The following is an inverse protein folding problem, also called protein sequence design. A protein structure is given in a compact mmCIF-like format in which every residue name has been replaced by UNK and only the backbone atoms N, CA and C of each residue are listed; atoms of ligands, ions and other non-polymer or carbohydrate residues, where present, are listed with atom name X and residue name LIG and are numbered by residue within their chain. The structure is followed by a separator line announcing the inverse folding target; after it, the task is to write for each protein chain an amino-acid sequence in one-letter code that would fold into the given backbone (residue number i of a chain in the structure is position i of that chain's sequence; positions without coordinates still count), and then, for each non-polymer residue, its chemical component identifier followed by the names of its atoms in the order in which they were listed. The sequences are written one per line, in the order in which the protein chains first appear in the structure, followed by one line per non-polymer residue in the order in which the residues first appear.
data_IF_702860167687
#
_entry.id   IF_702860167687
#
_cell.length_a   1.000
_cell.length_b   1.000
_cell.length_c   1.000
_cell.angle_alpha   90.00
_cell.angle_beta   90.00
_cell.angle_gamma   90.00
#
_symmetry.space_group_name_H-M   'P 1'
#
loop_
_entity.id
_entity.type
_entity.pdbx_description
1 polymer ?
#
# COMPACT_ATOMS: atom_id res chain seq x y z
N UNK A 1 16.23 10.02 8.45
CA UNK A 1 15.04 10.81 7.09
C UNK A 1 14.16 11.87 6.76
N UNK A 2 13.28 11.63 7.57
CA UNK A 2 12.78 13.04 7.80
C UNK A 2 13.11 15.13 8.42
N UNK A 3 14.53 14.59 9.05
CA UNK A 3 14.89 15.89 9.51
C UNK A 3 15.68 16.68 8.38
N UNK A 4 15.71 15.98 7.36
CA UNK A 4 16.27 16.67 6.13
C UNK A 4 15.46 18.06 5.48
N UNK A 5 13.76 17.62 6.30
CA UNK A 5 12.74 18.24 5.47
C UNK A 5 12.66 19.48 6.50
N UNK A 6 13.13 20.69 6.50
CA UNK A 6 12.90 22.03 7.82
C UNK A 6 11.32 21.97 8.34
N UNK A 7 11.15 23.28 8.34
CA UNK A 7 10.56 23.50 9.43
C UNK A 7 9.07 23.73 8.66
N UNK A 8 8.07 22.29 8.84
CA UNK A 8 7.05 22.19 7.82
C UNK A 8 5.80 21.77 8.78
N UNK A 9 5.06 22.27 9.52
CA UNK A 9 4.18 22.39 10.65
C UNK A 9 2.90 21.76 9.05
N UNK A 10 2.82 22.76 8.60
CA UNK A 10 1.82 22.59 7.41
C UNK A 10 2.10 21.16 6.60
N UNK A 11 3.35 20.96 5.87
CA UNK A 11 3.81 20.02 4.97
C UNK A 11 3.15 18.27 5.64
N UNK A 12 3.45 18.14 6.79
CA UNK A 12 3.55 17.37 7.57
C UNK A 12 2.12 16.98 7.82
N UNK A 13 0.90 17.87 7.96
CA UNK A 13 -0.45 17.48 7.58
C UNK A 13 -1.36 17.21 6.41
N UNK A 14 -0.27 18.27 5.36
CA UNK A 14 -0.85 17.88 4.25
C UNK A 14 -0.48 16.51 3.65
N UNK A 15 0.67 16.17 3.85
CA UNK A 15 1.11 14.69 3.54
C UNK A 15 -0.12 13.79 4.33
N UNK A 16 0.14 13.57 5.62
CA UNK A 16 -0.74 12.89 6.37
C UNK A 16 -2.55 13.15 5.73
N UNK A 17 -2.53 14.13 5.06
CA UNK A 17 -3.93 14.15 4.55
C UNK A 17 -4.73 13.32 3.11
N UNK A 18 -3.16 13.54 2.57
CA UNK A 18 -3.04 13.02 1.38
C UNK A 18 -2.66 11.43 1.03
N UNK A 19 -2.18 11.38 2.28
CA UNK A 19 -1.79 9.58 2.66
C UNK A 19 -3.00 8.91 2.94
N UNK A 20 -3.86 9.91 3.86
CA UNK A 20 -4.98 9.32 4.20
C UNK A 20 -6.46 9.30 3.03
N UNK A 21 -6.29 10.14 2.10
CA UNK A 21 -7.22 9.96 1.62
C UNK A 21 -7.01 8.40 0.23
N UNK A 22 -5.51 8.35 -0.32
CA UNK A 22 -5.02 7.36 -0.64
C UNK A 22 -5.45 6.06 0.04
N UNK A 23 -5.34 6.28 1.29
CA UNK A 23 -5.88 4.64 2.07
C UNK A 23 -7.42 4.65 1.99
N UNK A 24 -7.98 5.31 1.75
CA UNK A 24 -9.65 5.90 2.14
C UNK A 24 -10.13 4.72 0.27
N UNK A 25 -9.41 5.64 -0.60
CA UNK A 25 -9.58 5.12 -2.09
C UNK A 25 -9.50 3.42 -1.91
N UNK A 26 -7.97 3.10 -1.04
CA UNK A 26 -8.06 1.60 -1.70
C UNK A 26 -8.41 0.94 -0.73
N UNK A 27 -8.92 1.38 0.37
CA UNK A 27 -10.09 0.62 1.65
C UNK A 27 -11.67 0.31 0.40
N UNK A 28 -11.84 1.14 -0.18
CA UNK A 28 -12.97 1.66 -1.30
C UNK A 28 -12.91 0.42 -2.33
N UNK A 29 -11.78 0.52 -2.80
CA UNK A 29 -11.56 -1.35 -4.12
C UNK A 29 -11.74 -2.06 -3.37
N UNK A 30 -11.09 -2.30 -1.84
CA UNK A 30 -11.35 -3.59 -1.29
C UNK A 30 -12.72 -4.40 -1.42
N UNK A 31 -13.30 -2.86 -0.08
CA UNK A 31 -14.92 -3.07 0.10
C UNK A 31 -15.74 -3.48 -1.40
N UNK A 32 -15.98 -2.79 -2.19
CA UNK A 32 -16.49 -3.26 -3.60
C UNK A 32 -15.79 -4.19 -3.71
N UNK A 33 -14.79 -4.94 -4.15
CA UNK A 33 -14.61 -5.96 -4.60
C UNK A 33 -14.91 -7.21 -3.44
N UNK A 34 -15.61 -6.90 -2.05
CA UNK A 34 -16.11 -7.79 -1.51
C UNK A 34 -17.31 -8.28 -1.91
N UNK A 35 -17.72 -6.95 -2.07
CA UNK A 35 -19.61 -6.75 -2.42
C UNK A 35 -19.41 -7.12 -3.45
N UNK A 36 -18.51 -7.69 -5.01
CA UNK A 36 -18.80 -8.46 -5.71
C UNK A 36 -18.56 -9.50 -6.19
N UNK A 37 -17.88 -10.33 -4.56
CA UNK A 37 -17.88 -11.50 -4.64
C UNK A 37 -16.25 -11.93 -4.95
N UNK A 38 -15.09 -11.07 -5.55
CA UNK A 38 -14.10 -11.16 -6.13
C UNK A 38 -12.89 -11.26 -4.84
N UNK A 39 -12.92 -10.74 -3.85
CA UNK A 39 -12.24 -10.80 -2.75
C UNK A 39 -12.83 -11.72 -1.79
N UNK A 40 -12.08 -12.43 -0.85
CA UNK A 40 -13.11 -13.01 0.46
C UNK A 40 -13.77 -12.36 1.04
N UNK A 41 -14.53 -12.84 1.68
CA UNK A 41 -15.51 -12.12 3.11
C UNK A 41 -14.84 -12.08 4.24
N UNK A 42 -14.07 -12.88 4.60
CA UNK A 42 -13.42 -12.99 5.77
C UNK A 42 -12.14 -11.53 6.01
N UNK A 43 -11.93 -11.17 4.31
CA UNK A 43 -10.64 -9.69 4.77
C UNK A 43 -11.31 -9.05 4.83
N UNK A 44 -10.49 -8.19 6.40
CA UNK A 44 -10.81 -6.81 7.00
C UNK A 44 -9.80 -5.76 5.54
N UNK A 45 -11.35 -5.01 4.82
CA UNK A 45 -10.09 -3.55 3.83
C UNK A 45 -9.21 -3.26 4.39
N UNK A 46 -9.14 -2.56 6.00
CA UNK A 46 -8.71 -1.59 6.67
C UNK A 46 -6.67 -2.22 6.78
N UNK A 47 -7.71 -3.76 7.31
CA UNK A 47 -6.07 -4.32 7.24
C UNK A 47 -5.37 -4.75 6.38
N UNK A 48 -5.83 -4.99 5.22
CA UNK A 48 -5.57 -5.71 3.97
C UNK A 48 -5.02 -4.46 3.39
N UNK A 49 -5.32 -3.53 3.23
CA UNK A 49 -4.70 -2.23 2.81
C UNK A 49 -3.54 -1.59 3.55
N UNK A 50 -3.38 -1.68 4.92
CA UNK A 50 -1.70 -1.34 5.69
C UNK A 50 -1.22 -2.41 5.36
N UNK A 51 -1.56 -3.39 5.00
CA UNK A 51 -0.25 -4.43 4.95
C UNK A 51 0.36 -4.31 3.71
N UNK A 52 -0.55 -3.62 2.08
CA UNK A 52 -0.25 -3.77 0.68
C UNK A 52 0.60 -2.29 0.79
N UNK A 53 0.23 -1.02 1.63
CA UNK A 53 0.84 -0.08 1.68
C UNK A 53 2.12 0.05 2.64
N UNK A 54 2.13 -1.10 3.25
CA UNK A 54 3.68 -1.59 4.44
C UNK A 54 4.54 -1.73 2.88
N UNK A 55 4.21 -3.09 2.30
CA UNK A 55 4.61 -3.41 1.59
C UNK A 55 5.40 -2.87 0.00
N UNK A 56 4.92 -1.89 -0.07
CA UNK A 56 5.06 -1.50 -1.35
C UNK A 56 6.03 -0.07 -1.08
N UNK A 57 5.98 0.28 0.33
CA UNK A 57 6.90 1.22 1.25
C UNK A 57 8.47 0.57 1.35
N UNK A 58 8.21 -0.94 2.33
CA UNK A 58 8.92 -1.45 1.79
C UNK A 58 10.30 -1.77 1.06
N UNK A 59 9.27 -2.14 -0.18
CA UNK A 59 10.03 -2.39 -1.60
C UNK A 59 10.84 -0.88 -2.47
N UNK A 60 9.69 0.50 -1.97
CA UNK A 60 10.65 1.64 -2.60
C UNK A 60 11.91 2.00 -1.12
N UNK A 61 11.49 1.55 -0.20
CA UNK A 61 12.74 1.73 1.18
C UNK A 61 13.90 0.70 0.89
N UNK A 62 14.08 -0.35 0.62
CA UNK A 62 14.95 -0.81 -0.43
C UNK A 62 15.80 -0.36 -1.51
N UNK A 63 15.16 -0.21 -2.53
CA UNK A 63 15.42 0.62 -3.46
C UNK A 63 16.44 1.68 -3.28
N UNK A 64 16.30 2.09 -1.86
CA UNK A 64 16.94 3.24 -1.25
C UNK A 64 18.52 2.72 -1.08
N UNK A 65 18.47 1.93 -0.39
CA UNK A 65 20.01 0.87 -0.04
C UNK A 65 20.44 -0.05 -0.50
N UNK A 66 19.70 -0.90 -1.45
CA UNK A 66 20.61 -0.58 -3.04
C UNK A 66 19.73 -0.31 -4.44
N UNK A 67 20.53 0.43 -4.98
CA UNK A 67 20.57 1.03 -6.29
C UNK A 67 20.55 0.08 -7.44
N UNK A 68 21.02 -0.88 -7.22
CA UNK A 68 21.02 -2.23 -8.38
C UNK A 68 19.56 -2.27 -8.29
N UNK A 69 19.08 -2.46 -7.44
CA UNK A 69 17.80 -3.63 -7.21
C UNK A 69 16.48 -3.07 -8.55
N UNK A 70 16.48 -4.56 -9.03
CA UNK A 70 15.51 -4.38 -9.82
C UNK A 70 13.96 -4.38 -9.13
N UNK A 71 12.86 -3.23 -9.68
CA UNK A 71 11.99 -3.25 -8.91
C UNK A 71 10.76 -4.17 -9.73
N UNK A 72 11.47 -4.18 -10.93
CA UNK A 72 10.25 -4.85 -11.41
C UNK A 72 9.34 -6.01 -11.03
N UNK A 73 10.48 -6.91 -10.79
CA UNK A 73 10.03 -8.26 -10.40
C UNK A 73 9.82 -8.26 -8.64
N UNK A 74 10.09 -7.76 -8.59
CA UNK A 74 9.72 -7.10 -6.85
C UNK A 74 7.78 -6.82 -6.66
N UNK A 75 7.55 -5.92 -7.53
CA UNK A 75 5.79 -5.49 -7.71
C UNK A 75 4.99 -6.38 -7.95
N UNK A 76 5.61 -7.05 -9.40
CA UNK A 76 4.84 -8.21 -9.89
C UNK A 76 5.01 -8.94 -8.93
N UNK A 77 5.80 -9.36 -7.78
CA UNK A 77 5.64 -11.05 -6.82
C UNK A 77 4.53 -10.78 -6.03
N UNK A 78 4.93 -8.93 -5.30
CA UNK A 78 3.81 -8.89 -4.80
C UNK A 78 2.52 -8.59 -4.89
N UNK A 79 2.05 -8.64 -6.48
CA UNK A 79 0.75 -8.41 -6.92
C UNK A 79 0.37 -10.00 -6.38
N UNK A 80 0.79 -10.85 -7.22
CA UNK A 80 0.85 -12.46 -7.33
C UNK A 80 0.21 -12.84 -5.89
N UNK A 81 1.33 -12.23 -4.79
CA UNK A 81 0.90 -12.42 -3.36
C UNK A 81 -0.65 -11.85 -3.20
N UNK A 82 -0.33 -10.71 -3.59
CA UNK A 82 -2.04 -10.31 -3.18
C UNK A 82 -3.32 -10.54 -3.30
N UNK A 83 -3.09 -11.06 -4.91
CA UNK A 83 -4.14 -11.76 -5.58
C UNK A 83 -4.18 -12.96 -5.33
N UNK A 84 -3.32 -14.22 -5.17
CA UNK A 84 -3.49 -15.27 -4.30
C UNK A 84 -4.26 -15.25 -3.06
N UNK A 85 -3.90 -14.27 -2.21
CA UNK A 85 -4.20 -14.07 -0.68
C UNK A 85 -5.48 -13.57 -0.85
N UNK A 86 -6.02 -12.52 -1.95
CA UNK A 86 -7.23 -11.93 -1.50
C UNK A 86 -8.60 -12.21 -2.43
N UNK A 87 -8.46 -13.22 -3.69
CA UNK A 87 -9.18 -14.00 -4.07
C UNK A 87 -9.80 -14.92 -3.59
N UNK A 88 -11.38 -15.03 -3.61
CA UNK A 88 -12.27 -16.35 -3.68
C UNK A 88 -12.06 -17.42 -4.22
N UNK A 89 -11.81 -18.87 -3.32
CA UNK A 89 -11.43 -19.92 -4.22
C UNK A 89 -12.49 -20.42 -5.24
#
# INVERSE_FOLDING_TARGET
MFDAIGPFGDSRVRFAELHTHLRDLCKGWIAAGRDAEEIRADVDPRAVVTVLIGAVRGIAYQALIDPTLDLDPLYRNLEALAIAGLRTR
#
